data_IF_549883191891
#
_entry.id   IF_549883191891
#
_cell.length_a   1.000
_cell.length_b   1.000
_cell.length_c   1.000
_cell.angle_alpha   90.00
_cell.angle_beta   90.00
_cell.angle_gamma   90.00
#
_symmetry.space_group_name_H-M   'P 1'
#
loop_
_entity.id
_entity.type
_entity.pdbx_description
1 polymer ?
#
# COMPACT_ATOMS: atom_id res chain seq x y z
N UNK A 1 -26.73 -12.74 -32.37
CA UNK A 1 -25.90 -12.14 -33.27
C UNK A 1 -25.49 -10.63 -32.64
N UNK A 2 -26.14 -9.99 -32.73
CA UNK A 2 -25.61 -8.53 -32.01
C UNK A 2 -25.52 -8.88 -30.94
N UNK A 3 -25.91 -8.62 -30.03
CA UNK A 3 -25.79 -9.19 -28.15
C UNK A 3 -24.36 -9.95 -28.06
N UNK A 4 -24.45 -10.99 -28.90
CA UNK A 4 -23.10 -11.62 -28.63
C UNK A 4 -21.82 -11.37 -28.82
N UNK A 5 -22.00 -10.64 -30.25
CA UNK A 5 -20.76 -10.06 -30.60
C UNK A 5 -20.33 -8.59 -29.55
N UNK A 6 -21.30 -7.88 -29.10
CA UNK A 6 -20.97 -7.16 -28.33
C UNK A 6 -20.39 -7.85 -26.82
N UNK A 7 -21.02 -8.47 -26.20
CA UNK A 7 -20.20 -9.46 -25.15
C UNK A 7 -18.82 -9.82 -25.69
N UNK A 8 -18.74 -10.12 -26.87
CA UNK A 8 -17.58 -11.15 -26.80
C UNK A 8 -16.26 -9.77 -27.30
N UNK A 9 -16.78 -8.63 -28.07
CA UNK A 9 -15.76 -7.56 -27.76
C UNK A 9 -15.52 -7.11 -26.25
N UNK A 10 -16.73 -6.94 -25.60
CA UNK A 10 -15.89 -6.23 -23.93
C UNK A 10 -15.53 -7.23 -23.35
N UNK A 11 -15.74 -8.27 -23.18
CA UNK A 11 -14.68 -9.74 -22.69
C UNK A 11 -13.42 -9.80 -22.88
N UNK A 12 -13.33 -9.50 -24.44
CA UNK A 12 -11.48 -9.47 -24.96
C UNK A 12 -10.90 -7.92 -24.55
N UNK A 13 -12.11 -7.03 -24.61
CA UNK A 13 -11.03 -6.01 -24.33
C UNK A 13 -11.21 -5.70 -22.41
N UNK A 14 -11.54 -6.57 -21.50
CA UNK A 14 -11.31 -7.15 -20.25
C UNK A 14 -10.28 -8.03 -20.13
N UNK A 15 -10.36 -8.85 -21.05
CA UNK A 15 -9.15 -9.68 -21.06
C UNK A 15 -7.62 -9.32 -21.47
N UNK A 16 -7.54 -8.68 -22.60
CA UNK A 16 -6.59 -7.46 -22.89
C UNK A 16 -6.42 -6.66 -21.35
N UNK A 17 -6.77 -6.29 -21.13
CA UNK A 17 -6.69 -5.25 -19.72
C UNK A 17 -6.27 -6.14 -18.64
N UNK A 18 -6.87 -6.94 -18.33
CA UNK A 18 -6.30 -8.05 -17.20
C UNK A 18 -5.01 -8.73 -17.20
N UNK A 19 -4.59 -8.90 -18.38
CA UNK A 19 -3.75 -9.66 -18.89
C UNK A 19 -2.33 -8.85 -18.88
N UNK A 20 -2.27 -7.35 -19.44
CA UNK A 20 -1.74 -6.49 -19.08
C UNK A 20 -1.66 -5.95 -17.79
N UNK A 21 -2.21 -6.18 -17.26
CA UNK A 21 -1.77 -5.90 -15.26
C UNK A 21 -1.19 -6.53 -15.02
N UNK A 22 -1.39 -7.92 -15.69
CA UNK A 22 -1.00 -9.36 -14.52
C UNK A 22 0.47 -9.55 -15.29
N UNK A 23 1.06 -8.86 -16.03
CA UNK A 23 2.15 -8.06 -16.28
C UNK A 23 2.99 -7.50 -15.74
N UNK A 24 2.47 -6.39 -15.82
CA UNK A 24 2.49 -5.44 -15.09
C UNK A 24 2.90 -5.57 -13.83
N UNK A 25 1.91 -6.18 -13.19
CA UNK A 25 2.34 -7.03 -11.33
C UNK A 25 3.38 -7.80 -11.40
N UNK A 26 3.59 -8.81 -12.45
CA UNK A 26 4.60 -9.74 -11.96
C UNK A 26 6.48 -9.03 -12.76
N UNK A 27 6.27 -8.35 -13.16
CA UNK A 27 7.52 -7.19 -13.82
C UNK A 27 7.86 -6.49 -12.39
N UNK A 28 6.61 -6.13 -11.82
CA UNK A 28 6.61 -4.94 -10.38
C UNK A 28 6.22 -5.87 -9.09
N UNK A 29 6.43 -7.02 -8.88
CA UNK A 29 5.79 -7.82 -7.68
C UNK A 29 6.63 -7.36 -6.60
N UNK A 30 7.92 -6.74 -6.43
CA UNK A 30 8.70 -6.74 -5.01
C UNK A 30 8.07 -4.98 -4.70
N UNK A 31 7.65 -4.38 -5.90
CA UNK A 31 6.93 -2.73 -5.40
C UNK A 31 5.44 -2.95 -4.83
N UNK A 32 4.76 -4.17 -5.45
CA UNK A 32 3.37 -4.43 -5.14
C UNK A 32 3.32 -5.17 -3.49
N UNK A 33 4.06 -6.20 -3.34
CA UNK A 33 4.53 -6.76 -2.51
C UNK A 33 4.66 -5.83 -1.14
N UNK A 34 5.74 -4.40 -1.55
CA UNK A 34 6.26 -3.97 -0.45
C UNK A 34 4.87 -2.93 0.19
N UNK A 35 3.96 -2.29 -0.99
CA UNK A 35 2.57 -1.77 -0.88
C UNK A 35 2.38 -2.90 0.32
N UNK A 36 1.83 -4.08 -0.14
CA UNK A 36 0.82 -4.68 0.77
C UNK A 36 1.50 -4.75 2.34
N UNK A 37 2.77 -5.20 2.28
CA UNK A 37 3.69 -5.68 3.21
C UNK A 37 3.34 -4.61 4.33
N UNK A 38 3.89 -3.36 4.07
CA UNK A 38 3.60 -2.23 5.24
C UNK A 38 2.13 -1.39 5.27
N UNK A 39 1.29 -2.16 4.75
CA UNK A 39 -0.18 -1.57 4.81
C UNK A 39 -0.62 -2.21 5.75
N UNK A 40 -0.57 -3.69 5.68
CA UNK A 40 -0.83 -4.68 6.58
C UNK A 40 -0.07 -4.85 8.13
N UNK A 41 1.07 -4.69 7.72
CA UNK A 41 2.16 -4.06 9.20
C UNK A 41 1.28 -3.10 9.99
N UNK A 42 1.24 -1.90 9.35
CA UNK A 42 0.56 -0.91 9.85
C UNK A 42 -0.82 -1.10 10.38
N UNK A 43 -1.20 -1.95 9.79
CA UNK A 43 -2.60 -1.79 9.79
C UNK A 43 -3.57 -2.88 10.81
N UNK A 44 -2.27 -4.22 10.99
CA UNK A 44 -2.62 -5.28 11.91
C UNK A 44 -2.19 -4.22 13.47
N UNK A 45 -0.72 -3.47 13.63
CA UNK A 45 -0.17 -2.52 14.73
C UNK A 45 -1.94 -2.38 15.39
N UNK A 46 -2.39 -1.20 14.39
CA UNK A 46 -2.89 -0.38 14.36
C UNK A 46 -4.61 -0.73 15.19
N UNK A 47 -5.19 -2.05 14.47
CA UNK A 47 -6.01 -2.37 15.29
C UNK A 47 -5.93 -3.15 16.44
N UNK A 48 -4.87 -3.41 16.64
CA UNK A 48 -4.59 -3.70 18.11
C UNK A 48 -4.44 -3.20 18.81
N UNK A 49 -3.18 -2.37 18.67
CA UNK A 49 -3.50 -0.65 19.76
C UNK A 49 -4.66 -0.45 19.82
N UNK A 50 -5.47 0.15 18.61
CA UNK A 50 -6.89 0.65 19.30
C UNK A 50 -7.70 -0.62 19.59
N UNK A 51 -7.97 -1.42 19.79
CA UNK A 51 -8.21 -2.79 20.56
C UNK A 51 -8.04 -2.52 21.65
N UNK A 52 -6.76 -2.37 22.17
CA UNK A 52 -6.85 -1.85 23.83
C UNK A 52 -7.05 -0.71 24.26
N UNK A 53 -7.76 0.56 23.25
CA UNK A 53 -7.98 1.96 24.02
C UNK A 53 -9.27 2.16 23.66
N UNK A 54 -9.95 1.49 22.43
CA UNK A 54 -11.37 1.43 22.33
C UNK A 54 -12.09 0.79 21.85
N UNK A 55 -11.20 -0.64 22.14
CA UNK A 55 -12.18 -2.06 21.79
C UNK A 55 -12.22 -2.20 19.99
N UNK A 56 -12.13 -3.37 19.79
CA UNK A 56 -12.34 -3.67 18.43
C UNK A 56 -13.25 -3.26 17.67
N UNK A 57 -12.95 -2.53 16.35
CA UNK A 57 -13.64 -1.95 15.56
C UNK A 57 -13.93 -2.40 14.01
N UNK A 58 -14.85 -3.26 13.64
CA UNK A 58 -14.53 -3.71 12.28
C UNK A 58 -14.30 -2.65 11.21
N UNK A 59 -15.23 -1.44 11.18
CA UNK A 59 -14.75 -0.76 10.12
C UNK A 59 -13.14 -0.25 10.12
N UNK A 60 -12.47 0.00 11.06
CA UNK A 60 -11.37 -0.17 11.04
C UNK A 60 -9.87 -0.90 10.09
N UNK A 61 -10.33 -2.53 10.66
CA UNK A 61 -9.86 -3.48 9.94
C UNK A 61 -10.54 -3.56 8.26
N UNK A 62 -11.71 -2.97 8.08
CA UNK A 62 -11.88 -3.30 6.36
C UNK A 62 -11.27 -1.43 5.66
N UNK A 63 -11.02 -0.78 6.72
CA UNK A 63 -10.31 0.48 6.22
C UNK A 63 -8.93 0.29 5.85
N UNK A 64 -7.94 -0.88 6.95
CA UNK A 64 -7.23 -1.17 6.07
C UNK A 64 -7.02 -2.00 4.45
N UNK A 65 -7.94 -2.74 4.66
CA UNK A 65 -8.02 -3.52 2.84
C UNK A 65 -8.05 -2.43 2.26
N UNK A 66 -9.60 -2.05 2.21
CA UNK A 66 -9.81 -1.14 1.67
C UNK A 66 -8.73 -0.18 0.95
N UNK A 67 -7.79 0.77 2.10
CA UNK A 67 -6.70 1.53 1.64
C UNK A 67 -5.21 0.84 1.21
N UNK A 68 -5.48 -0.57 1.13
CA UNK A 68 -4.34 -0.96 0.71
C UNK A 68 -4.58 -1.22 -0.90
N UNK A 69 -6.07 -1.96 -1.33
CA UNK A 69 -6.51 -1.67 -2.66
C UNK A 69 -6.31 -0.28 -3.34
N UNK A 70 -6.71 1.04 -2.66
CA UNK A 70 -6.14 1.93 -3.38
C UNK A 70 -5.12 2.31 -3.62
N UNK A 71 -4.08 2.09 -2.49
CA UNK A 71 -2.38 2.36 -3.01
C UNK A 71 -2.38 1.08 -4.12
N UNK A 72 -2.52 0.17 -4.46
CA UNK A 72 -2.30 -0.84 -5.60
C UNK A 72 -2.71 -0.24 -6.72
N UNK A 73 -3.77 0.45 -7.14
CA UNK A 73 -4.16 0.90 -8.26
C UNK A 73 -3.79 2.28 -8.23
N UNK A 74 -2.74 3.06 -7.37
CA UNK A 74 -2.57 3.72 -7.59
C UNK A 74 -1.00 3.62 -7.98
N UNK A 75 -0.42 2.82 -7.45
CA UNK A 75 0.94 2.17 -7.74
C UNK A 75 1.14 2.03 -9.31
N UNK A 76 0.10 0.94 -9.33
CA UNK A 76 -0.23 0.02 -11.02
C UNK A 76 -0.40 1.90 -11.90
N UNK A 77 -1.09 2.91 -11.65
CA UNK A 77 -1.06 3.62 -12.55
C UNK A 77 0.04 4.74 -12.26
N UNK A 78 1.02 4.66 -11.33
CA UNK A 78 2.16 5.58 -11.69
C UNK A 78 2.90 4.31 -12.67
N UNK A 79 3.06 3.10 -12.57
CA UNK A 79 4.05 2.34 -13.16
C UNK A 79 3.55 2.23 -15.23
N UNK A 80 2.29 2.34 -15.13
CA UNK A 80 1.70 2.71 -16.48
C UNK A 80 2.26 3.99 -17.09
N UNK A 81 2.29 4.92 -16.21
CA UNK A 81 3.00 5.81 -16.60
C UNK A 81 4.03 5.94 -16.85
N UNK A 82 5.15 5.48 -15.93
CA UNK A 82 6.53 5.21 -15.93
C UNK A 82 6.94 4.46 -17.12
N UNK A 83 6.13 3.55 -17.61
CA UNK A 83 6.62 2.54 -18.43
C UNK A 83 6.14 2.90 -20.17
N UNK A 84 4.91 4.23 -19.58
CA UNK A 84 4.90 4.59 -21.05
C UNK A 84 5.11 5.68 -22.11
N UNK A 85 6.01 6.77 -20.93
CA UNK A 85 6.92 7.78 -20.88
C UNK A 85 8.39 7.19 -20.78
N UNK A 86 8.85 5.67 -20.48
CA UNK A 86 10.21 4.91 -20.52
C UNK A 86 10.61 5.96 -19.87
N UNK A 87 10.05 6.68 -18.73
CA UNK A 87 10.83 7.03 -17.21
C UNK A 87 11.16 5.89 -15.87
N UNK A 88 12.12 5.98 -15.15
CA UNK A 88 12.17 5.06 -14.70
C UNK A 88 12.54 5.44 -13.09
N UNK A 89 11.85 6.82 -12.43
CA UNK A 89 12.70 7.16 -11.27
C UNK A 89 10.55 7.50 -10.43
N UNK A 90 9.72 7.58 -11.47
CA UNK A 90 8.40 8.08 -11.18
C UNK A 90 7.84 7.12 -9.79
N UNK A 91 7.71 6.06 -10.02
CA UNK A 91 7.86 4.94 -8.83
C UNK A 91 7.87 4.96 -7.57
N UNK A 92 9.41 4.82 -7.68
CA UNK A 92 10.61 5.66 -6.24
C UNK A 92 10.13 6.78 -6.22
N UNK A 93 9.76 7.63 -6.44
CA UNK A 93 9.69 9.56 -5.94
C UNK A 93 8.10 9.57 -5.77
N UNK A 94 7.21 8.64 -6.24
CA UNK A 94 5.91 8.66 -5.23
C UNK A 94 5.69 7.66 -4.37
N UNK A 95 5.87 6.51 -4.07
CA UNK A 95 5.69 5.27 -4.06
C UNK A 95 6.39 5.20 -2.33
N UNK A 96 7.75 5.61 -2.29
CA UNK A 96 8.82 5.28 -1.20
C UNK A 96 8.69 6.48 -0.16
N UNK A 97 8.47 7.46 -0.72
CA UNK A 97 7.87 8.55 0.62
C UNK A 97 6.56 7.90 1.04
N UNK A 98 5.58 7.23 0.33
CA UNK A 98 4.49 6.78 1.15
C UNK A 98 5.02 5.47 2.43
N UNK A 99 5.90 4.74 1.32
CA UNK A 99 6.24 3.20 2.38
C UNK A 99 7.00 3.82 3.39
N UNK A 100 7.83 4.84 3.44
CA UNK A 100 8.94 5.29 4.80
C UNK A 100 7.20 5.82 5.92
N UNK A 101 6.31 6.34 5.36
CA UNK A 101 5.81 6.80 5.89
C UNK A 101 5.06 5.32 6.85
N UNK A 102 4.57 5.07 6.05
CA UNK A 102 3.69 3.42 6.37
C UNK A 102 4.49 2.62 7.59
N UNK A 103 5.69 2.80 7.21
CA UNK A 103 6.80 2.12 8.03
C UNK A 103 7.22 2.64 9.54
N UNK A 104 6.94 4.61 9.66
CA UNK A 104 6.93 5.13 10.57
C UNK A 104 5.84 4.82 11.32
N UNK A 105 4.23 4.90 10.77
CA UNK A 105 3.34 4.42 11.54
C UNK A 105 2.93 3.30 11.89
N UNK A 106 3.72 2.15 11.28
CA UNK A 106 3.37 1.33 11.64
C UNK A 106 4.59 0.88 13.14
N UNK A 107 5.63 1.10 13.37
CA UNK A 107 6.62 1.25 14.91
C UNK A 107 6.00 2.07 15.57
N UNK A 108 5.22 3.34 15.46
CA UNK A 108 4.39 3.86 16.51
C UNK A 108 3.59 3.16 16.73
N UNK A 109 2.76 2.46 16.03
CA UNK A 109 1.12 1.76 16.13
C UNK A 109 2.02 0.25 17.21
N UNK A 110 3.02 -0.29 16.96
CA UNK A 110 3.66 -1.40 17.26
C UNK A 110 3.91 -1.12 19.64
N UNK A 111 4.92 -0.19 19.32
CA UNK A 111 4.78 0.32 20.64
C UNK A 111 3.48 0.87 21.31
N UNK A 112 2.45 1.61 21.01
CA UNK A 112 1.06 1.57 20.97
C UNK A 112 0.62 0.09 21.55
N UNK A 113 0.58 -0.54 20.79
CA UNK A 113 0.20 -2.25 21.27
C UNK A 113 0.81 -2.37 22.49
N UNK A 114 2.02 -2.03 22.86
CA UNK A 114 3.07 -2.38 23.66
C UNK A 114 4.22 -3.68 23.51
N UNK A 115 3.96 -3.95 22.17
CA UNK A 115 5.34 -4.81 21.71
C UNK A 115 6.82 -3.99 21.29
N UNK A 116 7.06 -2.60 21.42
CA UNK A 116 7.98 -1.85 21.49
C UNK A 116 7.73 -0.61 22.37
N UNK A 117 9.02 -0.85 23.63
CA UNK A 117 9.30 0.07 24.49
C UNK A 117 8.94 1.60 23.84
N UNK A 118 8.06 2.76 24.55
CA UNK A 118 7.89 4.06 24.34
C UNK A 118 9.53 4.29 24.29
N UNK A 119 10.26 4.66 24.84
CA UNK A 119 11.35 5.23 24.95
C UNK A 119 12.61 4.19 23.76
N UNK A 120 12.92 3.24 23.96
CA UNK A 120 13.28 2.82 22.18
C UNK A 120 12.86 3.55 21.35
N UNK A 121 11.09 3.97 20.94
CA UNK A 121 10.59 3.69 20.04
C UNK A 121 10.96 5.39 19.51
N UNK A 122 11.48 6.26 20.70
CA UNK A 122 11.58 7.67 20.72
C UNK A 122 12.90 8.20 20.14
N UNK A 123 14.00 7.19 20.76
CA UNK A 123 15.28 7.07 20.48
C UNK A 123 15.49 7.18 19.18
N UNK A 124 14.45 5.67 18.27
CA UNK A 124 14.59 5.48 16.88
C UNK A 124 14.00 6.92 16.09
N UNK A 125 12.98 7.38 16.68
CA UNK A 125 12.11 8.80 15.64
C UNK A 125 13.16 9.87 16.16
N UNK A 126 13.55 9.87 16.98
CA UNK A 126 14.85 11.34 17.02
C UNK A 126 16.13 10.77 16.22
N UNK A 127 16.51 9.68 15.57
CA UNK A 127 17.43 9.62 14.70
C UNK A 127 17.04 9.57 13.20
N UNK A 128 15.38 9.23 13.23
CA UNK A 128 15.09 9.71 11.90
C UNK A 128 15.17 11.06 11.66
N UNK A 129 13.99 11.60 12.49
CA UNK A 129 13.73 13.10 12.48
C UNK A 129 15.01 14.19 13.02
N UNK A 130 15.79 13.79 12.58
CA UNK A 130 17.17 14.71 13.09
C UNK A 130 16.70 16.18 12.42
N UNK A 131 15.97 16.51 11.80
CA UNK A 131 15.38 18.41 10.75
C UNK A 131 14.53 18.81 11.98
N UNK A 132 13.73 18.47 12.28
CA UNK A 132 12.98 19.02 13.21
C UNK A 132 13.40 20.10 14.21
N UNK A 133 13.82 21.22 13.60
CA UNK A 133 14.21 22.38 14.63
C UNK A 133 13.17 23.27 14.73
#
# INVERSE_FOLDING_TARGET
MKTEFTITAITAIIAFICSYFKILVMDNAEQFLAIVSVMFLDGVFGIIAGSKTEGFKTKKALNVIRNTVVWLFILATVLLTENAFKVFFLSETIILPFVIFQLISALKNASRAGYIKAGLLQQILEKIDKHKS
#
